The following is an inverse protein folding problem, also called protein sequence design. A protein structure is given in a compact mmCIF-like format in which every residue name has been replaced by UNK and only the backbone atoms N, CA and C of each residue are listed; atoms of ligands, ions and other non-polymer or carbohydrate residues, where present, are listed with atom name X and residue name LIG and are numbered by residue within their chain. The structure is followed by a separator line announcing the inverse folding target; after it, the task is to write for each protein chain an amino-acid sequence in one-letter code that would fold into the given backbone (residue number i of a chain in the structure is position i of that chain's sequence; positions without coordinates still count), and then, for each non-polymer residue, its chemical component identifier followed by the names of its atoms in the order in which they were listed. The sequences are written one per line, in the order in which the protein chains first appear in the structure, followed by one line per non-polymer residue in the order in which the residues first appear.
data_IF_394363668580
#
_entry.id   IF_394363668580
#
_cell.length_a   1.000
_cell.length_b   1.000
_cell.length_c   1.000
_cell.angle_alpha   90.00
_cell.angle_beta   90.00
_cell.angle_gamma   90.00
#
_symmetry.space_group_name_H-M   'P 1'
#
loop_
_entity.id
_entity.type
_entity.pdbx_description
1 polymer ?
#
# COMPACT_ATOMS: atom_id res chain seq x y z
N UNK A 1 5.76 -2.29 -15.49
CA UNK A 1 7.05 -2.10 -14.21
C UNK A 1 6.20 -3.80 -13.53
N UNK A 2 7.04 -4.40 -12.85
CA UNK A 2 6.91 -5.90 -11.92
C UNK A 2 6.45 -5.35 -10.75
N UNK A 3 5.56 -5.90 -9.70
CA UNK A 3 6.00 -5.70 -8.37
C UNK A 3 6.69 -5.79 -7.41
N UNK A 4 7.62 -4.85 -6.74
CA UNK A 4 8.86 -5.38 -5.81
C UNK A 4 8.70 -4.34 -4.52
N UNK A 5 9.10 -5.08 -3.31
CA UNK A 5 8.71 -5.16 -2.07
C UNK A 5 9.61 -3.21 -2.08
N UNK A 6 9.24 -2.36 -1.08
CA UNK A 6 10.03 -1.20 -0.78
C UNK A 6 10.57 -0.66 0.09
N UNK A 7 11.20 -0.36 0.24
CA UNK A 7 12.37 -0.23 2.03
C UNK A 7 13.11 0.89 1.51
N UNK A 8 12.64 1.97 0.83
CA UNK A 8 13.08 3.28 1.00
C UNK A 8 12.08 3.97 1.42
N UNK A 9 12.00 5.13 2.67
CA UNK A 9 11.49 5.30 3.38
C UNK A 9 10.81 6.67 2.60
N UNK A 10 12.04 7.44 1.57
CA UNK A 10 11.85 8.78 1.12
C UNK A 10 11.40 8.68 -0.39
N UNK A 11 11.70 7.63 -1.10
CA UNK A 11 11.04 7.00 -2.26
C UNK A 11 9.60 7.21 -1.86
N UNK A 12 8.66 6.43 -0.36
CA UNK A 12 7.39 6.06 -0.14
C UNK A 12 6.99 7.52 0.08
N UNK A 13 7.58 8.62 0.98
CA UNK A 13 7.04 9.43 1.28
C UNK A 13 7.11 10.56 -0.15
N UNK A 14 8.19 10.46 -1.00
CA UNK A 14 7.35 11.29 -2.12
C UNK A 14 6.83 10.80 -2.98
N UNK A 15 6.05 9.52 -3.00
CA UNK A 15 4.76 9.48 -3.59
C UNK A 15 3.46 9.02 -2.49
N UNK A 16 3.41 8.99 -1.29
CA UNK A 16 2.61 8.99 -0.84
C UNK A 16 2.00 11.25 -0.58
N UNK A 17 2.94 11.49 -0.90
CA UNK A 17 2.97 12.71 -0.08
C UNK A 17 2.77 14.00 -1.81
N UNK A 18 1.97 12.97 -3.23
CA UNK A 18 1.25 13.42 -4.03
C UNK A 18 0.14 13.57 -3.41
N UNK A 19 -0.84 13.16 -2.75
CA UNK A 19 -1.78 13.10 -1.90
C UNK A 19 -2.30 13.40 -0.67
N UNK A 20 -1.28 13.88 0.05
CA UNK A 20 -1.18 13.59 1.52
C UNK A 20 -2.20 13.41 2.50
N UNK A 21 -3.61 13.96 1.92
CA UNK A 21 -4.80 13.65 2.38
C UNK A 21 -5.37 12.21 2.65
N UNK A 22 -5.38 11.89 1.42
CA UNK A 22 -5.78 10.48 0.99
C UNK A 22 -4.28 9.77 2.02
N UNK A 23 -3.14 10.30 1.78
CA UNK A 23 -2.25 8.95 2.53
C UNK A 23 -1.75 9.85 4.02
N UNK A 24 -2.81 10.17 4.42
CA UNK A 24 -2.43 10.67 5.89
C UNK A 24 -1.90 9.66 7.22
N UNK A 25 -2.35 8.42 7.13
CA UNK A 25 -2.31 7.69 8.03
C UNK A 25 -0.72 6.88 7.81
N UNK A 26 -1.10 6.64 6.32
CA UNK A 26 0.71 5.49 5.81
C UNK A 26 1.85 6.66 5.69
N UNK A 27 1.68 8.05 5.80
CA UNK A 27 2.88 9.14 5.93
C UNK A 27 3.19 8.41 7.16
N UNK A 28 2.55 8.64 7.84
CA UNK A 28 2.57 8.94 9.61
C UNK A 28 3.07 7.21 9.79
N UNK A 29 2.94 6.13 8.74
CA UNK A 29 3.63 4.96 8.99
C UNK A 29 4.74 4.36 8.93
N UNK A 30 5.98 5.60 8.14
CA UNK A 30 7.22 6.16 7.38
C UNK A 30 7.60 6.35 8.83
N UNK A 31 6.98 6.15 10.23
CA UNK A 31 7.79 6.97 11.59
C UNK A 31 8.65 5.96 11.94
N UNK A 32 9.30 5.86 12.95
CA UNK A 32 10.28 5.00 13.00
C UNK A 32 9.66 4.23 14.47
N UNK A 33 8.58 4.44 14.96
CA UNK A 33 7.70 4.27 16.32
C UNK A 33 6.88 2.65 15.14
N UNK A 34 6.19 3.23 13.72
CA UNK A 34 5.05 2.33 12.84
C UNK A 34 6.30 1.74 12.17
N UNK A 35 7.27 2.16 11.49
CA UNK A 35 7.67 1.37 10.00
C UNK A 35 8.08 -0.07 10.71
N UNK A 36 8.26 -0.50 11.58
CA UNK A 36 8.66 -2.01 11.93
C UNK A 36 7.56 -2.97 11.68
N UNK A 37 6.60 -2.48 11.74
CA UNK A 37 5.20 -3.26 11.77
C UNK A 37 4.75 -2.97 10.11
N UNK A 38 5.43 -2.22 9.14
CA UNK A 38 4.50 -2.09 7.83
C UNK A 38 5.62 -2.60 6.85
N UNK A 39 5.39 -3.19 5.67
CA UNK A 39 6.10 -3.97 4.79
C UNK A 39 4.81 -3.37 3.38
N UNK A 40 5.85 -2.39 2.49
CA UNK A 40 5.38 -1.39 1.35
C UNK A 40 5.89 -2.56 -0.24
N UNK A 41 4.91 -2.31 -0.59
CA UNK A 41 5.10 -3.20 -2.44
C UNK A 41 4.66 -2.13 -3.11
N UNK A 42 5.63 -2.17 -4.25
CA UNK A 42 5.58 -1.06 -5.30
C UNK A 42 5.17 -1.88 -6.36
N UNK A 43 4.42 -1.30 -7.76
CA UNK A 43 4.26 -1.13 -8.76
C UNK A 43 4.50 0.16 -9.69
N UNK A 44 5.63 0.22 -10.26
CA UNK A 44 5.21 2.04 -11.05
C UNK A 44 5.15 2.59 -9.83
N UNK A 45 4.25 4.09 -9.93
CA UNK A 45 3.91 4.63 -8.88
C UNK A 45 3.19 3.89 -8.21
N UNK A 46 2.64 2.76 -8.23
CA UNK A 46 1.15 2.76 -7.14
C UNK A 46 2.15 1.83 -5.81
N UNK A 47 1.58 2.31 -4.56
CA UNK A 47 1.91 1.71 -3.47
C UNK A 47 0.74 0.90 -2.72
N UNK A 48 1.16 -0.10 -2.16
CA UNK A 48 0.19 -0.71 -1.23
C UNK A 48 1.27 -0.85 0.20
N UNK A 49 0.62 -0.90 1.12
CA UNK A 49 1.02 -1.32 2.70
C UNK A 49 0.19 -2.40 3.20
N UNK A 50 1.62 -3.08 3.79
CA UNK A 50 0.56 -4.38 4.52
C UNK A 50 0.75 -4.04 6.08
N UNK A 51 0.22 -3.57 7.02
CA UNK A 51 0.36 -3.43 8.08
C UNK A 51 0.42 -4.93 9.45
N UNK A 52 1.39 -4.71 9.85
CA UNK A 52 1.59 -6.28 10.84
C UNK A 52 1.15 -5.79 11.87
N UNK A 53 0.94 -4.55 12.93
CA UNK A 53 0.27 -3.99 14.12
C UNK A 53 -0.88 -4.27 14.20
N UNK A 54 -1.74 -4.58 13.12
CA UNK A 54 -3.30 -5.12 13.82
C UNK A 54 -3.23 -6.49 13.70
N UNK A 55 -4.65 -7.47 14.30
CA UNK A 55 -4.99 -8.72 13.67
C UNK A 55 -6.31 -9.19 13.23
N UNK A 56 -6.24 -9.15 12.11
CA UNK A 56 -5.72 -9.29 11.06
C UNK A 56 -4.61 -8.24 10.82
N UNK A 57 -3.53 -8.93 10.03
CA UNK A 57 -3.08 -7.55 9.47
C UNK A 57 -3.83 -7.09 8.90
N UNK A 58 -3.46 -5.44 8.17
CA UNK A 58 -3.88 -5.07 7.25
C UNK A 58 -3.78 -4.37 6.38
N UNK A 59 -4.18 -4.40 4.93
CA UNK A 59 -4.08 -4.05 4.17
C UNK A 59 -4.29 -2.68 3.25
N UNK A 60 -3.64 -1.93 3.32
CA UNK A 60 -3.97 -0.71 2.44
C UNK A 60 -3.62 -0.41 1.07
N UNK A 61 -4.37 -0.31 -0.15
CA UNK A 61 -4.48 0.29 -1.22
C UNK A 61 -5.06 0.83 -1.70
N UNK A 62 -4.63 2.33 -1.29
CA UNK A 62 -5.68 3.67 -1.28
C UNK A 62 -4.70 4.31 -3.41
N UNK A 63 -5.69 4.62 -3.44
CA UNK A 63 -5.47 5.98 -5.25
C UNK A 63 -6.72 6.67 -5.06
N UNK A 64 -6.28 7.67 -5.67
CA UNK A 64 -7.02 8.55 -6.02
C UNK A 64 -8.03 7.79 -7.42
N UNK A 65 -8.86 8.52 -8.60
CA UNK A 65 -9.45 8.01 -9.29
C UNK A 65 -9.17 7.14 -10.53
N UNK A 66 -7.58 8.51 -10.84
CA UNK A 66 -6.87 7.96 -11.68
C UNK A 66 -6.01 6.86 -11.95
N UNK A 67 -5.24 6.54 -10.48
CA UNK A 67 -4.60 5.64 -10.01
C UNK A 67 -4.92 4.19 -10.01
N UNK A 68 -6.32 4.44 -10.29
CA UNK A 68 -7.21 2.57 -9.67
C UNK A 68 -6.70 1.46 -10.44
N UNK A 69 -6.48 1.69 -12.03
CA UNK A 69 -5.90 0.58 -12.60
C UNK A 69 -4.04 -0.27 -12.70
N UNK A 70 -3.28 0.92 -12.25
CA UNK A 70 -1.89 0.84 -11.75
C UNK A 70 -1.90 0.11 -10.39
N UNK A 71 -2.99 0.71 -9.61
CA UNK A 71 -3.30 -0.10 -8.38
C UNK A 71 -3.75 -1.43 -8.15
N UNK A 72 -4.68 -1.76 -8.94
CA UNK A 72 -5.21 -2.94 -9.68
C UNK A 72 -4.13 -3.88 -10.37
N UNK A 73 -3.05 -3.33 -11.07
CA UNK A 73 -2.32 -4.24 -11.29
C UNK A 73 -1.33 -4.76 -10.25
N UNK A 74 -0.93 -3.99 -9.60
CA UNK A 74 0.02 -3.85 -7.86
C UNK A 74 -1.05 -5.16 -7.35
N UNK A 75 -2.22 -5.15 -6.81
CA UNK A 75 -2.86 -6.04 -5.97
C UNK A 75 -2.62 -7.47 -6.79
N UNK A 76 -3.10 -7.62 -8.22
CA UNK A 76 -2.88 -8.79 -8.95
C UNK A 76 -2.00 -9.46 -8.99
N UNK A 77 -0.83 -9.15 -9.00
CA UNK A 77 0.70 -9.27 -8.51
C UNK A 77 0.97 -9.69 -7.46
N UNK A 78 0.34 -8.79 -6.17
CA UNK A 78 0.99 -9.16 -5.06
C UNK A 78 -0.30 -10.30 -4.27
N UNK A 79 -1.13 -10.68 -5.29
CA UNK A 79 -2.29 -11.34 -4.21
C UNK A 79 -1.71 -12.72 -3.92
N UNK A 80 -0.69 -13.28 -4.24
CA UNK A 80 -0.21 -14.98 -4.13
C UNK A 80 0.49 -14.46 -2.64
N UNK A 81 1.31 -13.74 -2.65
CA UNK A 81 2.14 -13.72 -1.32
C UNK A 81 1.48 -12.69 -0.63
N UNK A 82 0.01 -12.70 -0.36
CA UNK A 82 -0.59 -11.83 0.72
C UNK A 82 -1.01 -12.62 2.11
N UNK A 83 -0.61 -12.29 3.36
CA UNK A 83 -1.56 -13.73 4.67
C UNK A 83 -2.58 -14.18 3.68
N UNK A 84 -3.15 -15.04 4.21
CA UNK A 84 -4.22 -16.30 3.99
C UNK A 84 -5.31 -15.64 4.46
N UNK A 85 -5.20 -14.52 5.22
CA UNK A 85 -6.41 -13.04 5.65
C UNK A 85 -5.76 -12.04 6.58
N UNK A 86 -5.96 -11.19 5.49
CA UNK A 86 -5.88 -9.42 6.02
C UNK A 86 -7.44 -9.32 5.87
N UNK A 87 -7.45 -8.00 6.75
CA UNK A 87 -8.41 -7.02 6.25
C UNK A 87 -8.05 -5.82 5.57
N UNK A 88 -8.92 -5.30 4.63
CA UNK A 88 -8.25 -4.81 3.28
C UNK A 88 -8.96 -3.14 3.42
N UNK A 89 -8.09 -1.67 3.51
CA UNK A 89 -8.87 -0.63 3.40
C UNK A 89 -8.17 -0.28 1.78
N UNK A 90 -9.69 -0.59 0.78
CA UNK A 90 -9.60 -0.42 -0.77
C UNK A 90 -9.59 0.61 -1.28
N UNK A 91 -9.48 1.57 -1.69
CA UNK A 91 -10.22 2.70 -2.95
C UNK A 91 -11.47 1.93 -3.89
N UNK A 92 -12.44 2.95 -4.21
CA UNK A 92 -13.53 2.33 -4.79
C UNK A 92 -12.98 1.48 -6.18
N UNK A 93 -13.86 0.47 -6.59
CA UNK A 93 -13.11 -0.37 -7.51
C UNK A 93 -11.91 -1.45 -7.94
N UNK A 94 -11.39 -1.92 -6.52
CA UNK A 94 -10.68 -2.55 -6.17
C UNK A 94 -10.88 -3.95 -5.81
N UNK A 95 -12.49 -4.03 -5.27
CA UNK A 95 -12.75 -5.12 -4.24
C UNK A 95 -13.14 -6.27 -5.17
N UNK A 96 -12.76 -6.32 -6.62
CA UNK A 96 -12.66 -7.30 -7.18
C UNK A 96 -11.58 -8.14 -7.83
N UNK A 97 -10.48 -7.65 -7.38
CA UNK A 97 -8.83 -7.61 -8.25
C UNK A 97 -9.07 -8.86 -7.44
#
# INVERSE_FOLDING_TARGET
MSVRAEHDRGVLAGLLGRDPLLHAYELGDLDDFFWPYTSWFRRGEAVALLYHGARPPTLLALSGPAGVGELAALLGELAPVLPTRCDAHLSPGLERV
#
